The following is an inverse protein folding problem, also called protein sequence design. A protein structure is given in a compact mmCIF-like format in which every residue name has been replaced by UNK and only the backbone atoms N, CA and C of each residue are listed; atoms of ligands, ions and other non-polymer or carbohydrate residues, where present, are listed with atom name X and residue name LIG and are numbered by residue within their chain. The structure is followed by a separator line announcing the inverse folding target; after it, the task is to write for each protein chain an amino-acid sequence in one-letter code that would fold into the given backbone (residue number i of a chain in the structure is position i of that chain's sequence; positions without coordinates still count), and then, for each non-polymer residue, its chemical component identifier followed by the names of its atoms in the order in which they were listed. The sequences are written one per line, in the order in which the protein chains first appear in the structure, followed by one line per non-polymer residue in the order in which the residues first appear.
data_IF_691780692657
#
_entry.id   IF_691780692657
#
_cell.length_a   1.000
_cell.length_b   1.000
_cell.length_c   1.000
_cell.angle_alpha   90.00
_cell.angle_beta   90.00
_cell.angle_gamma   90.00
#
_symmetry.space_group_name_H-M   'P 1'
#
loop_
_entity.id
_entity.type
_entity.pdbx_description
1 polymer ?
#
# COMPACT_ATOMS: atom_id res chain seq x y z
N UNK A 1 -53.82 -15.24 -56.96
CA UNK A 1 -54.45 -13.59 -56.50
C UNK A 1 -55.61 -13.58 -55.44
N UNK A 2 -55.26 -12.85 -54.49
CA UNK A 2 -54.29 -12.16 -53.79
C UNK A 2 -54.62 -12.06 -52.54
N UNK A 3 -53.62 -12.65 -51.60
CA UNK A 3 -53.76 -13.41 -50.34
C UNK A 3 -53.77 -11.30 -49.71
N UNK A 4 -54.90 -11.08 -49.24
CA UNK A 4 -54.80 -9.56 -48.37
C UNK A 4 -53.40 -9.67 -46.99
N UNK A 5 -53.08 -8.44 -47.08
CA UNK A 5 -52.66 -7.70 -45.86
C UNK A 5 -53.84 -7.98 -44.47
N UNK A 6 -53.67 -8.65 -43.77
CA UNK A 6 -54.38 -8.39 -42.14
C UNK A 6 -54.04 -7.51 -41.66
N UNK A 7 -54.70 -6.32 -41.24
CA UNK A 7 -53.98 -4.91 -40.27
C UNK A 7 -53.02 -5.77 -39.36
N UNK A 8 -52.30 -4.70 -38.84
CA UNK A 8 -51.31 -4.80 -37.55
C UNK A 8 -52.18 -4.79 -36.30
N UNK A 9 -52.29 -5.79 -35.36
CA UNK A 9 -52.61 -5.61 -34.18
C UNK A 9 -52.61 -4.34 -33.43
N UNK A 10 -53.36 -4.18 -33.05
CA UNK A 10 -53.52 -2.83 -31.86
C UNK A 10 -52.31 -2.85 -31.04
N UNK A 11 -51.72 -1.67 -30.56
CA UNK A 11 -50.67 -1.66 -29.44
C UNK A 11 -51.43 -2.08 -28.38
N UNK A 12 -52.18 -2.28 -28.07
CA UNK A 12 -53.56 -2.19 -26.69
C UNK A 12 -52.58 -3.87 -26.66
N UNK A 13 -52.94 -4.85 -27.70
CA UNK A 13 -53.01 -6.42 -27.25
C UNK A 13 -51.10 -6.91 -27.23
N UNK A 14 -50.02 -5.86 -27.77
CA UNK A 14 -49.22 -5.85 -27.08
C UNK A 14 -48.59 -5.71 -25.73
N UNK A 15 -48.93 -4.60 -25.39
CA UNK A 15 -49.40 -4.21 -23.65
C UNK A 15 -49.42 -5.40 -22.68
N UNK A 16 -50.75 -5.44 -23.33
CA UNK A 16 -51.28 -6.91 -22.36
C UNK A 16 -50.69 -7.71 -22.10
N UNK A 17 -50.24 -8.56 -23.68
CA UNK A 17 -49.11 -9.56 -23.32
C UNK A 17 -48.16 -9.62 -22.53
N UNK A 18 -47.45 -8.28 -22.46
CA UNK A 18 -45.93 -7.77 -21.75
C UNK A 18 -46.42 -7.75 -20.49
N UNK A 19 -47.88 -7.59 -19.99
CA UNK A 19 -48.30 -7.24 -18.33
C UNK A 19 -48.57 -8.55 -18.29
N UNK A 20 -49.23 -9.55 -18.49
CA UNK A 20 -49.44 -10.62 -17.93
C UNK A 20 -48.57 -12.27 -18.41
N UNK A 21 -47.15 -11.60 -18.28
CA UNK A 21 -46.29 -13.31 -18.23
C UNK A 21 -46.22 -13.20 -16.89
N UNK A 22 -46.77 -14.86 -16.74
CA UNK A 22 -45.97 -15.25 -15.36
C UNK A 22 -44.58 -15.26 -14.72
N UNK A 23 -44.81 -14.76 -13.66
CA UNK A 23 -43.49 -14.05 -13.16
C UNK A 23 -43.02 -15.23 -12.94
N UNK A 24 -41.64 -15.57 -13.71
CA UNK A 24 -41.03 -17.05 -13.20
C UNK A 24 -40.34 -17.22 -12.27
N UNK A 25 -40.50 -17.53 -11.02
CA UNK A 25 -39.79 -17.08 -10.24
C UNK A 25 -38.40 -17.61 -10.80
N UNK A 26 -37.40 -16.61 -10.48
CA UNK A 26 -35.92 -16.52 -10.74
C UNK A 26 -35.59 -17.08 -9.40
N UNK A 27 -35.37 -18.38 -9.29
CA UNK A 27 -34.90 -19.07 -8.43
C UNK A 27 -33.30 -19.30 -8.58
N UNK A 28 -32.11 -17.72 -8.79
CA UNK A 28 -30.98 -17.66 -8.36
C UNK A 28 -30.65 -19.10 -7.80
N UNK A 29 -30.10 -19.94 -7.80
CA UNK A 29 -29.35 -21.02 -7.13
C UNK A 29 -27.63 -20.43 -7.47
N UNK A 30 -27.33 -19.64 -7.94
CA UNK A 30 -25.88 -19.60 -8.08
C UNK A 30 -25.31 -19.31 -6.62
N UNK A 31 -24.27 -20.36 -6.25
CA UNK A 31 -23.40 -20.32 -5.58
C UNK A 31 -22.94 -19.17 -5.10
N UNK A 32 -23.37 -18.63 -4.18
CA UNK A 32 -22.74 -17.52 -3.39
C UNK A 32 -20.88 -17.46 -3.31
N UNK A 33 -19.89 -16.43 -4.19
CA UNK A 33 -19.36 -16.82 -4.11
C UNK A 33 -18.44 -16.74 -2.75
N UNK A 34 -17.50 -17.38 -2.16
CA UNK A 34 -16.87 -17.28 -0.45
C UNK A 34 -16.57 -15.60 -0.77
N UNK A 35 -17.03 -15.18 0.32
CA UNK A 35 -16.52 -14.20 1.62
C UNK A 35 -14.94 -13.81 1.46
N UNK A 36 -14.74 -12.55 0.68
CA UNK A 36 -13.33 -12.46 0.84
C UNK A 36 -13.35 -11.53 1.89
N UNK A 37 -11.97 -11.02 2.63
CA UNK A 37 -11.65 -10.50 3.52
C UNK A 37 -9.91 -10.01 3.21
N UNK A 38 -9.77 -8.10 3.78
CA UNK A 38 -8.78 -7.79 3.40
C UNK A 38 -8.83 -7.23 4.77
N UNK A 39 -7.29 -6.94 5.30
CA UNK A 39 -7.59 -6.19 6.40
C UNK A 39 -6.32 -5.34 5.93
N UNK A 40 -6.64 -4.37 5.96
CA UNK A 40 -6.37 -2.41 5.51
C UNK A 40 -5.33 -2.17 6.91
N UNK A 41 -4.05 -1.87 6.67
CA UNK A 41 -3.47 -1.17 7.77
C UNK A 41 -2.63 0.22 7.22
N UNK A 42 -3.12 1.25 8.70
CA UNK A 42 -3.07 2.74 8.12
C UNK A 42 -1.27 3.10 8.24
N UNK A 43 -1.33 4.21 7.95
CA UNK A 43 -0.01 5.06 8.54
C UNK A 43 -0.13 5.50 9.97
N UNK A 44 0.93 5.46 10.40
CA UNK A 44 1.09 6.37 11.40
C UNK A 44 2.69 5.94 12.51
N UNK A 45 3.61 5.66 11.60
CA UNK A 45 4.66 6.00 12.20
C UNK A 45 4.67 4.59 13.43
N UNK A 46 5.98 4.61 14.51
CA UNK A 46 5.68 4.36 15.45
C UNK A 46 4.45 3.53 16.37
N UNK A 47 3.95 4.75 16.60
CA UNK A 47 2.44 4.35 17.04
C UNK A 47 1.49 3.63 16.42
N UNK A 48 1.46 3.82 15.10
CA UNK A 48 0.83 2.95 14.20
C UNK A 48 1.25 1.90 14.29
N UNK A 49 2.47 0.97 14.24
CA UNK A 49 2.73 0.15 14.52
C UNK A 49 2.43 -0.49 15.78
N UNK A 50 2.74 0.25 16.87
CA UNK A 50 1.99 -0.31 18.10
C UNK A 50 0.45 -0.45 18.35
N UNK A 51 -0.24 0.46 17.54
CA UNK A 51 -1.77 0.19 17.76
C UNK A 51 -2.22 -0.78 16.90
N UNK A 52 -1.40 -1.32 15.38
CA UNK A 52 -1.60 -2.47 14.55
C UNK A 52 -1.60 -4.02 15.29
N UNK A 53 -0.36 -3.70 16.67
CA UNK A 53 0.42 -4.62 17.14
C UNK A 53 -0.73 -5.02 18.21
N UNK A 54 -1.34 -4.28 18.79
CA UNK A 54 -2.75 -4.36 20.24
C UNK A 54 -3.70 -4.57 19.26
N UNK A 55 -4.20 -4.19 17.89
CA UNK A 55 -5.54 -4.74 17.56
C UNK A 55 -5.44 -6.67 16.67
N UNK A 56 -3.83 -6.66 16.08
CA UNK A 56 -4.06 -7.97 15.33
C UNK A 56 -3.87 -8.87 16.96
N UNK A 57 -3.21 -8.43 17.84
CA UNK A 57 -3.04 -9.33 19.41
C UNK A 57 -4.62 -9.70 19.81
N UNK A 58 -5.30 -8.63 19.84
CA UNK A 58 -6.73 -8.73 20.79
C UNK A 58 -7.75 -9.63 19.52
N UNK A 59 -7.44 -9.64 18.30
CA UNK A 59 -7.94 -10.32 17.09
C UNK A 59 -7.72 -11.08 17.26
N UNK A 60 -6.14 -11.69 17.34
CA UNK A 60 -6.17 -13.66 17.76
C UNK A 60 -6.63 -13.99 19.12
N UNK A 61 -6.45 -13.10 20.28
CA UNK A 61 -7.16 -13.82 21.22
C UNK A 61 -8.79 -13.80 21.61
N UNK A 62 -9.04 -13.24 20.33
CA UNK A 62 -10.86 -13.06 20.31
C UNK A 62 -11.37 -14.41 19.52
N UNK A 63 -10.31 -14.90 18.91
CA UNK A 63 -10.34 -16.47 17.80
C UNK A 63 -10.51 -16.34 16.45
N UNK A 64 -9.95 -15.07 15.63
CA UNK A 64 -10.35 -14.09 14.47
C UNK A 64 -8.57 -14.25 14.27
N UNK A 65 -8.07 -15.07 13.55
CA UNK A 65 -7.03 -14.98 12.83
C UNK A 65 -6.84 -14.07 11.51
N UNK A 66 -5.88 -12.81 11.84
CA UNK A 66 -6.10 -12.17 10.96
C UNK A 66 -5.30 -12.29 9.50
N UNK A 67 -4.03 -13.04 9.77
CA UNK A 67 -3.02 -13.87 8.93
C UNK A 67 -4.10 -14.50 7.57
N UNK A 68 -5.26 -15.19 7.91
CA UNK A 68 -6.19 -15.58 7.16
C UNK A 68 -6.50 -14.79 5.76
N UNK A 69 -6.40 -13.40 6.28
CA UNK A 69 -6.73 -12.35 5.67
C UNK A 69 -6.73 -12.65 3.86
N UNK A 70 -7.58 -12.48 2.24
CA UNK A 70 -7.66 -13.01 1.87
C UNK A 70 -6.20 -12.19 1.01
N UNK A 71 -6.35 -10.82 1.42
CA UNK A 71 -5.82 -9.91 0.92
C UNK A 71 -5.33 -8.70 2.20
N UNK A 72 -4.02 -8.26 2.54
CA UNK A 72 -3.12 -7.46 3.24
C UNK A 72 -2.84 -5.82 2.97
N UNK A 73 -3.79 -4.61 3.26
CA UNK A 73 -2.96 -3.44 2.19
C UNK A 73 -2.47 -2.79 3.30
N UNK A 74 -1.39 -2.16 3.23
CA UNK A 74 -0.47 -1.47 4.19
C UNK A 74 0.31 -0.29 3.55
N UNK A 75 0.25 0.55 4.40
CA UNK A 75 0.85 2.38 3.89
C UNK A 75 1.62 2.39 5.13
N UNK A 76 2.70 2.82 5.30
CA UNK A 76 4.28 3.31 5.88
C UNK A 76 4.12 2.32 6.79
N UNK A 77 3.91 2.34 8.39
CA UNK A 77 3.74 1.60 9.22
C UNK A 77 2.67 0.42 9.01
N UNK A 78 1.62 0.46 8.20
CA UNK A 78 0.71 -0.49 7.61
C UNK A 78 1.48 -1.68 7.01
N UNK A 79 2.46 -0.56 5.96
CA UNK A 79 3.45 -1.68 5.18
C UNK A 79 4.32 -2.49 5.49
N UNK A 80 5.28 -2.03 6.88
CA UNK A 80 5.87 -2.88 7.50
C UNK A 80 5.77 -3.67 7.82
N UNK A 81 4.13 -3.68 9.30
CA UNK A 81 3.60 -4.50 9.92
C UNK A 81 2.72 -5.68 8.70
N UNK A 82 2.29 -5.48 7.52
CA UNK A 82 1.53 -6.05 6.63
C UNK A 82 2.75 -7.29 5.61
N UNK A 83 3.89 -6.54 6.13
CA UNK A 83 4.84 -7.17 4.98
C UNK A 83 5.34 -8.35 6.06
N UNK A 84 5.63 -8.08 7.33
CA UNK A 84 6.19 -8.77 8.36
C UNK A 84 5.29 -9.89 8.47
N UNK A 85 3.94 -9.76 8.42
CA UNK A 85 2.67 -10.86 8.75
C UNK A 85 3.06 -11.11 7.38
N UNK A 86 2.82 -10.97 6.32
CA UNK A 86 2.80 -11.90 5.35
C UNK A 86 4.10 -12.36 4.62
N UNK A 87 5.39 -12.40 5.39
CA UNK A 87 6.32 -12.79 5.24
C UNK A 87 6.48 -14.16 6.07
N UNK A 88 5.21 -14.04 6.58
CA UNK A 88 4.97 -15.88 7.79
C UNK A 88 5.60 -15.74 8.85
N UNK A 89 6.07 -14.25 9.53
CA UNK A 89 6.50 -13.95 10.60
C UNK A 89 5.44 -14.02 11.47
N UNK A 90 5.71 -14.51 13.03
CA UNK A 90 4.83 -14.67 13.56
C UNK A 90 4.60 -12.98 14.38
N UNK A 91 2.92 -13.07 14.72
CA UNK A 91 2.76 -11.54 14.82
C UNK A 91 3.33 -11.62 16.31
N UNK A 92 3.59 -12.15 17.35
CA UNK A 92 4.58 -11.92 18.44
C UNK A 92 5.51 -11.16 18.30
N UNK A 93 6.01 -10.99 17.36
CA UNK A 93 7.36 -10.06 16.52
C UNK A 93 6.64 -8.71 16.31
N UNK A 94 5.86 -8.50 15.86
CA UNK A 94 5.46 -7.07 15.70
C UNK A 94 4.28 -6.38 17.44
N UNK A 95 4.05 -7.49 18.02
CA UNK A 95 4.00 -7.46 19.37
C UNK A 95 5.26 -6.78 20.43
N UNK A 96 6.40 -7.71 20.43
CA UNK A 96 8.05 -7.60 20.18
C UNK A 96 8.20 -5.80 19.96
N UNK A 97 8.39 -5.80 18.75
CA UNK A 97 8.54 -4.63 18.19
C UNK A 97 8.27 -3.63 19.07
N UNK A 98 6.57 -3.37 19.26
CA UNK A 98 6.22 -2.63 19.81
C UNK A 98 5.92 -1.91 21.02
N UNK A 99 5.81 -3.14 21.74
CA UNK A 99 5.47 -3.09 23.52
C UNK A 99 6.97 -3.28 24.39
N UNK A 100 8.06 -3.82 23.80
CA UNK A 100 9.36 -3.91 24.69
C UNK A 100 10.34 -3.08 23.62
N UNK A 101 10.07 -2.63 22.75
CA UNK A 101 10.86 -1.35 21.86
C UNK A 101 12.52 -2.08 21.45
N UNK A 102 12.05 -3.41 21.47
CA UNK A 102 12.91 -4.69 21.31
C UNK A 102 13.28 -4.70 19.64
N UNK A 103 14.66 -4.25 18.95
CA UNK A 103 14.47 -4.82 17.39
C UNK A 103 14.79 -6.49 17.66
N UNK A 104 13.66 -7.10 16.73
CA UNK A 104 13.76 -8.59 17.02
C UNK A 104 14.48 -9.12 15.73
N UNK A 105 15.60 -8.39 15.55
CA UNK A 105 16.42 -8.74 14.03
C UNK A 105 17.66 -8.23 14.30
N UNK A 106 17.86 -7.19 15.86
CA UNK A 106 19.36 -6.51 15.69
C UNK A 106 19.52 -6.87 17.37
N UNK A 107 20.21 -7.36 18.00
CA UNK A 107 20.68 -7.71 19.53
C UNK A 107 20.77 -6.84 20.04
N UNK A 108 20.47 -6.07 21.38
CA UNK A 108 19.97 -5.25 21.84
C UNK A 108 20.16 -3.61 21.31
N UNK A 109 19.00 -3.78 20.47
CA UNK A 109 18.88 -2.02 19.63
C UNK A 109 17.57 -2.02 19.62
N UNK A 110 17.01 -0.67 20.07
CA UNK A 110 15.88 -0.59 20.24
C UNK A 110 15.44 -0.33 18.90
N UNK A 111 14.21 -0.87 18.64
CA UNK A 111 13.20 -0.71 17.44
C UNK A 111 13.03 0.39 16.70
N UNK A 112 13.10 1.68 17.25
CA UNK A 112 12.97 3.04 17.30
C UNK A 112 14.49 3.62 17.15
N UNK A 113 14.92 3.79 16.31
CA UNK A 113 16.44 4.35 16.46
C UNK A 113 16.59 5.70 16.18
N UNK A 114 16.13 6.97 17.13
CA UNK A 114 16.51 8.62 16.50
C UNK A 114 17.47 8.70 15.75
N UNK A 115 18.57 8.38 16.10
CA UNK A 115 19.99 8.46 15.87
C UNK A 115 20.01 7.84 13.94
N UNK A 116 19.00 6.85 14.17
CA UNK A 116 19.31 6.32 12.54
C UNK A 116 18.34 7.27 11.81
N UNK A 117 17.36 7.36 12.10
CA UNK A 117 16.41 8.20 11.56
C UNK A 117 16.30 9.80 11.42
N UNK A 118 16.88 10.04 12.04
CA UNK A 118 17.60 12.19 12.42
C UNK A 118 18.70 11.41 12.41
N UNK A 119 19.73 11.12 11.78
CA UNK A 119 21.05 11.11 11.60
C UNK A 119 21.24 11.78 10.35
N UNK A 120 22.59 12.79 10.51
CA UNK A 120 22.52 14.21 9.56
C UNK A 120 23.03 13.08 8.42
N UNK A 121 22.07 13.46 7.41
CA UNK A 121 22.29 12.48 6.11
C UNK A 121 23.35 13.70 4.99
N UNK A 122 23.54 14.73 5.44
CA UNK A 122 24.64 15.74 4.59
C UNK A 122 26.03 15.88 5.48
N UNK A 123 27.34 15.55 4.60
CA UNK A 123 28.48 15.81 5.33
C UNK A 123 29.15 17.57 4.66
N UNK A 124 28.57 17.50 3.72
CA UNK A 124 29.00 19.53 3.15
C UNK A 124 27.91 20.55 2.53
N UNK A 125 27.95 21.60 2.91
CA UNK A 125 26.93 22.74 3.02
C UNK A 125 26.66 22.52 1.81
N UNK A 126 27.18 22.19 0.38
CA UNK A 126 26.27 21.57 -0.82
C UNK A 126 25.37 20.52 -1.08
N UNK A 127 25.59 19.57 0.42
CA UNK A 127 24.77 18.58 0.55
C UNK A 127 23.92 18.36 1.06
N UNK A 128 23.71 19.92 1.71
CA UNK A 128 22.38 20.15 2.56
C UNK A 128 21.96 21.15 1.69
N UNK A 129 22.45 21.75 0.89
CA UNK A 129 21.50 22.52 -0.02
C UNK A 129 20.98 21.76 -1.23
N UNK A 130 21.08 20.52 -1.51
CA UNK A 130 20.85 20.04 -2.28
C UNK A 130 20.04 18.81 -1.75
N UNK A 131 19.78 18.76 -0.11
CA UNK A 131 19.00 18.35 0.36
C UNK A 131 17.42 18.69 0.73
N UNK A 132 17.86 20.50 0.90
CA UNK A 132 16.77 21.85 1.06
C UNK A 132 15.63 21.83 -0.14
N UNK A 133 16.78 21.57 -1.64
CA UNK A 133 16.20 22.07 -2.93
C UNK A 133 15.11 20.60 -3.46
N UNK A 134 15.53 19.84 -3.16
CA UNK A 134 15.38 18.24 -3.34
C UNK A 134 13.57 18.26 -1.98
N UNK A 135 13.95 18.54 -0.79
CA UNK A 135 12.82 18.66 -0.04
C UNK A 135 11.50 19.59 -0.25
N UNK A 136 11.98 20.70 -0.82
CA UNK A 136 11.04 21.73 -1.08
C UNK A 136 10.01 20.92 -2.54
N UNK A 137 11.53 20.58 -3.11
CA UNK A 137 10.33 19.77 -4.74
C UNK A 137 9.85 18.79 -4.68
N UNK A 138 9.86 17.81 -3.41
CA UNK A 138 8.89 16.81 -2.77
C UNK A 138 7.58 17.22 -2.46
N UNK A 139 7.90 18.74 -1.51
CA UNK A 139 7.14 18.69 -0.92
C UNK A 139 5.81 19.67 -1.45
N UNK A 140 6.20 20.49 -2.50
CA UNK A 140 5.21 20.89 -3.90
C UNK A 140 4.58 20.17 -4.26
N UNK A 141 5.68 18.99 -4.84
CA UNK A 141 4.84 17.77 -5.58
C UNK A 141 3.78 16.71 -5.03
N UNK A 142 4.04 16.78 -3.59
CA UNK A 142 3.06 16.36 -2.90
C UNK A 142 2.08 16.84 -2.53
N UNK A 143 2.01 18.77 -2.49
CA UNK A 143 0.77 19.78 -2.76
C UNK A 143 -0.16 20.07 -3.67
N UNK A 144 0.84 19.87 -4.79
CA UNK A 144 0.16 21.03 -5.66
C UNK A 144 0.46 19.86 -7.25
N UNK A 145 -0.82 19.81 -7.68
CA UNK A 145 -1.06 18.79 -9.16
C UNK A 145 -1.26 19.30 -10.49
N UNK A 146 -0.85 20.44 -10.15
CA UNK A 146 0.03 21.18 -12.00
C UNK A 146 0.84 20.25 -12.68
N UNK A 147 0.89 20.54 -14.03
CA UNK A 147 1.52 19.60 -14.81
C UNK A 147 2.96 19.83 -14.39
N UNK A 148 3.19 18.08 -14.36
CA UNK A 148 5.28 19.04 -14.02
C UNK A 148 6.26 18.74 -14.69
N UNK A 149 6.94 20.41 -14.55
CA UNK A 149 8.26 20.18 -15.50
C UNK A 149 9.16 18.51 -14.75
N UNK A 150 9.71 17.49 -15.99
CA UNK A 150 10.19 16.91 -15.66
C UNK A 150 11.59 17.03 -15.53
N UNK A 151 12.50 17.28 -14.37
CA UNK A 151 14.09 18.05 -14.14
C UNK A 151 14.46 16.56 -14.90
N UNK A 152 15.35 17.53 -15.89
CA UNK A 152 16.09 16.07 -16.80
C UNK A 152 16.66 14.89 -15.87
N UNK A 153 17.09 14.06 -16.20
CA UNK A 153 18.12 12.79 -15.36
C UNK A 153 19.04 13.04 -14.63
N UNK A 154 19.65 14.03 -15.48
CA UNK A 154 20.79 14.51 -14.77
C UNK A 154 20.63 15.31 -13.82
N UNK A 155 19.23 16.35 -13.61
CA UNK A 155 18.98 16.90 -12.23
C UNK A 155 18.63 16.45 -11.20
N UNK A 156 17.70 15.00 -11.79
CA UNK A 156 17.20 14.21 -10.48
C UNK A 156 18.23 13.90 -9.76
N UNK A 157 19.18 13.08 -10.32
CA UNK A 157 20.43 12.87 -9.45
C UNK A 157 20.97 13.93 -8.29
N UNK A 158 20.73 15.17 -8.53
CA UNK A 158 21.58 16.01 -7.82
C UNK A 158 20.53 16.33 -6.29
N UNK A 159 18.94 15.88 -6.64
CA UNK A 159 18.27 16.11 -5.70
C UNK A 159 17.84 15.20 -4.78
N UNK A 160 18.69 14.97 -3.77
CA UNK A 160 18.67 14.59 -2.65
C UNK A 160 17.75 14.64 -1.39
N UNK A 161 16.05 14.07 -1.90
CA UNK A 161 15.53 14.71 -0.68
C UNK A 161 15.29 14.28 0.89
N UNK A 162 14.72 14.49 2.01
CA UNK A 162 14.92 13.59 3.36
C UNK A 162 16.13 14.00 3.91
N UNK A 163 16.28 14.44 5.31
CA UNK A 163 17.33 15.23 6.56
C UNK A 163 18.25 13.33 6.67
N UNK A 164 17.43 12.47 6.53
CA UNK A 164 18.11 11.17 7.58
C UNK A 164 19.14 10.24 6.21
N UNK A 165 19.94 9.36 6.57
CA UNK A 165 20.40 8.56 6.19
C UNK A 165 19.31 7.13 5.51
N UNK A 166 19.49 6.50 4.64
CA UNK A 166 18.39 5.66 3.79
C UNK A 166 19.19 4.49 3.75
N UNK A 167 20.33 4.21 3.80
CA UNK A 167 21.04 2.75 3.53
C UNK A 167 20.75 1.56 4.55
N UNK A 168 20.74 1.82 5.77
CA UNK A 168 20.24 1.21 6.85
C UNK A 168 18.13 1.02 7.18
N UNK A 169 17.69 1.10 6.56
CA UNK A 169 16.05 1.09 6.34
C UNK A 169 15.64 -0.23 5.02
N UNK A 170 16.68 -0.19 4.36
CA UNK A 170 16.45 -1.21 3.02
C UNK A 170 17.10 -2.95 3.94
N UNK A 171 18.27 -2.53 4.38
CA UNK A 171 18.22 -3.73 5.10
C UNK A 171 17.64 -4.28 6.15
N UNK A 172 17.13 -3.41 6.95
CA UNK A 172 15.90 -3.56 8.32
C UNK A 172 15.22 -4.57 7.20
N UNK A 173 14.40 -3.68 6.48
CA UNK A 173 13.30 -4.45 5.94
C UNK A 173 13.35 -5.67 5.43
N UNK A 174 14.69 -5.97 4.52
CA UNK A 174 15.26 -7.36 3.99
C UNK A 174 15.03 -8.41 4.85
N UNK A 175 15.86 -7.78 6.37
CA UNK A 175 15.81 -8.70 7.25
C UNK A 175 14.23 -9.02 8.01
N UNK A 176 13.24 -8.12 8.29
CA UNK A 176 11.97 -8.40 8.58
C UNK A 176 11.00 -9.16 7.60
N UNK A 177 11.21 -8.67 6.61
CA UNK A 177 10.47 -9.80 5.48
C UNK A 177 10.96 -10.31 4.46
N UNK A 178 12.11 -10.33 4.05
CA UNK A 178 12.61 -11.13 2.79
C UNK A 178 12.97 -10.02 1.80
N UNK A 179 13.37 -10.40 0.76
CA UNK A 179 13.82 -9.68 -0.43
C UNK A 179 12.95 -9.58 -1.43
N UNK A 180 11.92 -11.16 -1.24
CA UNK A 180 10.89 -11.70 -2.26
C UNK A 180 9.27 -11.01 -1.84
N UNK A 181 8.83 -11.27 -2.86
CA UNK A 181 7.34 -10.91 -2.76
C UNK A 181 6.42 -12.45 -1.77
N UNK A 182 5.96 -12.11 -1.28
CA UNK A 182 5.09 -13.03 -0.58
C UNK A 182 3.94 -13.80 -1.35
N UNK A 183 3.70 -15.45 -1.02
CA UNK A 183 2.90 -15.91 -2.28
C UNK A 183 0.89 -15.55 -2.07
N UNK A 184 1.37 -15.36 -0.89
CA UNK A 184 -0.12 -14.74 -0.67
C UNK A 184 -0.33 -12.69 -0.63
N UNK A 185 -1.75 -12.06 -1.04
CA UNK A 185 -1.69 -11.31 -1.91
C UNK A 185 -1.54 -10.07 -0.45
N UNK A 186 -0.20 -9.37 -0.76
CA UNK A 186 0.16 -8.21 -0.46
C UNK A 186 0.08 -6.91 -1.59
N UNK A 187 -0.66 -5.64 -0.89
CA UNK A 187 -0.60 -4.31 -1.78
C UNK A 187 -0.10 -2.78 -0.82
N UNK A 188 1.13 -2.52 -1.48
CA UNK A 188 1.73 -1.52 -0.46
C UNK A 188 1.38 -0.04 -1.40
N UNK A 189 0.87 0.71 -0.89
CA UNK A 189 0.46 1.76 -1.07
C UNK A 189 1.37 3.04 -0.99
N UNK A 190 1.90 3.79 -2.07
CA UNK A 190 2.93 4.86 -2.30
C UNK A 190 2.31 5.99 -3.21
N UNK A 191 2.79 7.04 -3.45
CA UNK A 191 2.41 8.32 -4.29
C UNK A 191 3.95 8.91 -5.34
N UNK A 192 3.55 8.63 -6.53
CA UNK A 192 4.44 8.88 -7.31
C UNK A 192 4.22 10.10 -7.81
N UNK A 193 5.46 11.21 -7.39
CA UNK A 193 5.71 12.32 -6.96
C UNK A 193 6.23 13.19 -8.61
N UNK A 194 6.29 12.16 -9.41
CA UNK A 194 6.31 12.97 -10.94
C UNK A 194 5.50 12.64 -11.81
N UNK A 195 4.39 12.00 -11.69
CA UNK A 195 3.63 11.83 -12.08
C UNK A 195 1.90 12.89 -11.59
N UNK A 196 1.97 12.50 -10.20
CA UNK A 196 1.30 13.13 -9.13
C UNK A 196 0.04 12.12 -8.97
N UNK A 197 0.18 10.97 -9.00
CA UNK A 197 -0.79 9.79 -8.92
C UNK A 197 -0.10 9.16 -7.95
N UNK A 198 -1.37 7.99 -7.08
CA UNK A 198 -1.09 7.00 -6.57
C UNK A 198 -0.70 6.06 -7.10
N UNK A 199 -0.06 5.22 -6.59
CA UNK A 199 0.22 3.87 -7.12
C UNK A 199 0.14 2.85 -5.78
N UNK A 200 0.08 1.97 -6.71
CA UNK A 200 -0.22 0.70 -5.35
C UNK A 200 0.98 -0.91 -6.35
N UNK A 201 2.15 -0.65 -5.25
CA UNK A 201 3.01 -2.33 -5.49
C UNK A 201 2.62 -3.54 -5.10
N UNK A 202 2.60 -4.30 -5.37
CA UNK A 202 1.92 -6.38 -5.39
C UNK A 202 1.43 -6.52 -5.99
N UNK A 203 0.17 -6.17 -6.09
CA UNK A 203 -0.91 -6.87 -7.02
C UNK A 203 -0.19 -7.37 -8.55
N UNK A 204 -1.36 -8.22 -8.91
CA UNK A 204 -1.04 -8.58 -10.14
C UNK A 204 -1.49 -7.77 -11.23
N UNK A 205 -0.27 -7.37 -12.23
CA UNK A 205 -0.29 -6.29 -12.94
C UNK A 205 0.09 -5.09 -12.48
N UNK A 206 0.64 -4.91 -11.48
CA UNK A 206 1.26 -3.22 -10.53
C UNK A 206 2.67 -3.85 -10.69
N UNK A 207 3.77 -2.52 -10.50
CA UNK A 207 4.81 -2.92 -10.18
C UNK A 207 5.32 -3.69 -9.25
N UNK A 208 6.19 -4.47 -9.07
CA UNK A 208 6.63 -5.37 -8.23
C UNK A 208 8.16 -5.22 -7.98
N UNK A 209 8.96 -4.25 -7.67
CA UNK A 209 10.44 -3.84 -7.18
C UNK A 209 10.56 -5.40 -5.92
N UNK A 210 11.96 -5.03 -5.43
CA UNK A 210 12.29 -6.22 -4.71
C UNK A 210 11.51 -5.33 -3.28
N UNK A 211 10.66 -6.56 -2.17
CA UNK A 211 9.98 -5.86 -1.55
C UNK A 211 10.33 -5.19 -0.31
N UNK A 212 11.93 -5.17 0.06
CA UNK A 212 12.37 -4.02 0.80
C UNK A 212 12.39 -2.79 0.13
N UNK A 213 12.47 -3.03 -1.08
CA UNK A 213 12.41 -0.98 -1.87
C UNK A 213 10.64 -0.50 -2.15
N UNK A 214 10.15 -1.72 -1.97
CA UNK A 214 8.59 -1.21 -2.13
C UNK A 214 7.99 -0.94 -0.70
N UNK A 215 8.68 -1.49 0.59
CA UNK A 215 8.08 -0.57 1.46
C UNK A 215 9.12 0.15 2.00
N UNK A 216 10.19 0.37 1.56
CA UNK A 216 10.91 2.00 1.51
C UNK A 216 9.80 2.95 0.97
N UNK A 217 9.36 2.56 -0.23
CA UNK A 217 8.44 3.75 -1.22
C UNK A 217 7.04 3.84 -0.26
N UNK A 218 6.76 2.91 0.30
CA UNK A 218 5.53 3.35 1.21
C UNK A 218 5.51 3.96 2.49
N UNK A 219 6.92 3.70 2.63
CA UNK A 219 7.47 4.63 4.00
C UNK A 219 8.18 6.20 3.90
N UNK A 220 8.06 6.05 2.68
CA UNK A 220 9.11 7.62 2.19
C UNK A 220 8.37 8.70 2.80
N UNK A 221 8.55 8.77 3.63
CA UNK A 221 7.56 10.71 4.35
C UNK A 221 8.10 11.72 3.76
N UNK A 222 7.42 12.20 3.21
CA UNK A 222 8.06 13.92 2.28
C UNK A 222 9.02 14.48 3.49
N UNK A 223 9.95 15.10 3.24
CA UNK A 223 11.42 16.03 3.77
C UNK A 223 11.86 14.93 5.24
N UNK A 224 11.63 13.60 5.22
CA UNK A 224 12.03 13.20 6.59
C UNK A 224 12.99 12.25 5.42
N UNK A 225 12.43 11.46 4.62
CA UNK A 225 12.95 10.10 3.65
C UNK A 225 13.20 11.48 2.13
N UNK A 226 14.07 10.66 1.75
CA UNK A 226 14.42 11.09 -0.11
C UNK A 226 13.42 9.97 -0.40
N UNK A 227 12.48 10.07 -1.74
CA UNK A 227 11.85 9.32 -2.08
C UNK A 227 12.34 8.19 -3.04
N UNK A 228 12.18 6.84 -2.91
CA UNK A 228 12.64 5.86 -3.48
C UNK A 228 12.53 5.62 -5.08
N UNK A 229 13.08 5.76 -6.04
CA UNK A 229 12.84 5.00 -7.18
C UNK A 229 13.10 3.77 -7.89
N UNK A 230 11.80 3.50 -8.17
CA UNK A 230 11.66 2.03 -8.52
C UNK A 230 11.08 1.82 -10.36
N UNK A 231 12.76 1.27 -10.73
CA UNK A 231 12.76 1.63 -12.39
C UNK A 231 12.98 2.71 -12.76
#
# INVERSE_FOLDING_TARGET
MGNGIQPAESCSSVLDALNNRPKTAKSSTRPKAPKRTALVLGAGGTVGIAFHAGVLKAMAEAGLDPTAADLVVGTSAGAIVGSIMRAGNDLDLVWAMAHEDRNPFAENQPFVRPEVVFSQGWRTPIGLARRVAGSAYVLHRTVIRWPAIRPPLSLQHFYRAGIGSVTEQRMEFANWAGEEWPDEHLALCSFDIVTGQRVVLGPAGAPRPALPDAMRAASAVPLLYPPVRLG
#
